data_IF_673019813228
#
_entry.id   IF_673019813228
#
_cell.length_a   1.000
_cell.length_b   1.000
_cell.length_c   1.000
_cell.angle_alpha   90.00
_cell.angle_beta   90.00
_cell.angle_gamma   90.00
#
_symmetry.space_group_name_H-M   'P 1'
#
loop_
_entity.id
_entity.type
_entity.pdbx_description
1 polymer ?
#
# COMPACT_ATOMS: atom_id res chain seq x y z
N UNK A 1 -52.88 51.11 34.08
CA UNK A 1 -51.52 51.81 34.80
C UNK A 1 -50.86 50.85 33.77
N UNK A 2 -49.96 51.86 33.23
CA UNK A 2 -48.15 51.57 32.85
C UNK A 2 -47.66 49.94 32.47
N UNK A 3 -47.30 49.94 31.37
CA UNK A 3 -46.05 49.33 31.11
C UNK A 3 -44.82 49.72 31.17
N UNK A 4 -43.99 49.31 31.68
CA UNK A 4 -42.72 48.81 30.69
C UNK A 4 -41.65 47.70 31.49
N UNK A 5 -41.03 47.26 30.12
CA UNK A 5 -39.74 47.06 30.21
C UNK A 5 -39.10 45.82 31.18
N UNK A 6 -38.54 44.93 29.72
CA UNK A 6 -37.07 44.54 29.63
C UNK A 6 -36.19 44.01 30.88
N UNK A 7 -35.51 43.34 30.73
CA UNK A 7 -34.02 42.79 30.97
C UNK A 7 -33.96 41.99 32.35
N UNK A 8 -32.88 40.74 32.39
CA UNK A 8 -31.81 40.38 32.24
C UNK A 8 -31.73 38.87 31.62
N UNK A 9 -30.93 38.10 31.13
CA UNK A 9 -30.06 37.04 31.47
C UNK A 9 -29.62 36.54 32.31
N UNK A 10 -30.10 35.17 33.03
CA UNK A 10 -29.43 34.81 33.79
C UNK A 10 -29.06 33.41 34.09
N UNK A 11 -27.91 32.58 33.05
CA UNK A 11 -27.62 31.30 32.26
C UNK A 11 -27.57 30.32 33.84
N UNK A 12 -28.24 29.35 34.25
CA UNK A 12 -27.45 28.61 35.42
C UNK A 12 -28.21 26.89 34.79
N UNK A 13 -26.82 26.57 34.66
CA UNK A 13 -26.78 24.76 34.27
C UNK A 13 -27.77 23.89 34.85
N UNK A 14 -28.38 23.25 34.31
CA UNK A 14 -29.69 22.07 35.14
C UNK A 14 -28.64 20.75 34.28
N UNK A 15 -28.77 20.16 35.08
CA UNK A 15 -28.20 18.90 34.94
C UNK A 15 -29.24 17.96 34.85
N UNK A 16 -29.13 16.89 33.58
CA UNK A 16 -29.95 15.97 33.50
C UNK A 16 -30.49 14.90 34.61
N UNK A 17 -31.40 14.35 35.06
CA UNK A 17 -31.31 13.51 35.73
C UNK A 17 -31.63 12.21 34.87
N UNK A 18 -30.57 11.57 35.61
CA UNK A 18 -30.31 9.90 35.70
C UNK A 18 -31.34 8.93 34.21
N UNK A 19 -31.14 9.02 33.00
CA UNK A 19 -31.94 8.11 32.29
C UNK A 19 -31.35 5.95 33.05
N UNK A 20 -32.09 5.49 33.30
CA UNK A 20 -31.79 4.28 33.64
C UNK A 20 -31.96 3.41 32.59
N UNK A 21 -30.81 3.32 32.00
CA UNK A 21 -30.86 1.83 30.63
C UNK A 21 -31.31 1.46 30.83
N UNK A 22 -32.33 0.76 29.97
CA UNK A 22 -32.97 -0.51 30.00
C UNK A 22 -32.16 -1.31 29.01
N UNK A 23 -30.95 -2.55 30.01
CA UNK A 23 -30.86 -3.31 28.58
C UNK A 23 -31.47 -4.26 28.91
N UNK A 24 -32.37 -4.31 27.21
CA UNK A 24 -32.77 -5.39 26.53
C UNK A 24 -33.61 -5.28 25.26
N UNK A 25 -32.32 -4.36 24.50
CA UNK A 25 -32.79 -4.30 23.20
C UNK A 25 -31.76 -4.17 22.00
N UNK A 26 -31.88 -5.60 22.06
CA UNK A 26 -31.15 -6.46 20.81
C UNK A 26 -30.62 -4.72 19.98
N UNK A 27 -29.18 -4.93 19.24
CA UNK A 27 -28.96 -4.21 18.66
C UNK A 27 -29.48 -4.32 17.07
N UNK A 28 -30.44 -3.42 16.55
CA UNK A 28 -30.82 -3.13 15.08
C UNK A 28 -29.97 -3.37 13.99
N UNK A 29 -29.75 -4.05 13.66
CA UNK A 29 -28.72 -4.06 12.31
C UNK A 29 -29.23 -3.85 10.96
N UNK A 30 -29.19 -2.57 10.91
CA UNK A 30 -29.88 -1.96 9.73
C UNK A 30 -29.01 -2.71 8.12
N UNK A 31 -29.59 -3.73 7.75
CA UNK A 31 -29.09 -4.45 6.68
C UNK A 31 -29.50 -3.86 5.44
N UNK A 32 -28.57 -2.71 4.74
CA UNK A 32 -28.47 -1.86 3.78
C UNK A 32 -28.63 -2.89 2.62
N UNK A 33 -29.28 -3.30 1.93
CA UNK A 33 -29.43 -4.19 0.74
C UNK A 33 -28.57 -3.37 -0.41
N UNK A 34 -27.48 -3.47 -0.68
CA UNK A 34 -27.70 -2.53 -2.39
C UNK A 34 -27.57 -3.48 -3.15
N UNK A 35 -28.23 -2.93 -3.99
CA UNK A 35 -28.61 -3.75 -5.41
C UNK A 35 -27.28 -3.77 -6.09
N UNK A 36 -27.44 -4.50 -7.21
CA UNK A 36 -26.39 -4.84 -8.66
C UNK A 36 -26.93 -3.80 -9.05
N UNK A 37 -27.78 -2.76 -9.75
CA UNK A 37 -27.92 -1.45 -9.96
C UNK A 37 -27.02 -0.84 -9.72
N UNK A 38 -26.93 -0.68 -8.25
CA UNK A 38 -26.65 0.28 -7.70
C UNK A 38 -24.96 0.54 -8.04
N UNK A 39 -24.58 -0.82 -7.64
CA UNK A 39 -23.36 -1.32 -7.61
C UNK A 39 -22.36 -0.76 -8.93
N UNK A 40 -23.42 -0.98 -10.19
CA UNK A 40 -23.13 -0.78 -11.35
C UNK A 40 -22.75 0.59 -12.01
N UNK A 41 -23.95 1.39 -11.07
CA UNK A 41 -24.07 3.40 -11.20
C UNK A 41 -23.11 3.38 -10.40
N UNK A 42 -22.49 2.93 -9.85
CA UNK A 42 -21.25 3.85 -8.93
C UNK A 42 -20.28 3.43 -9.56
N UNK A 43 -20.04 2.24 -10.71
CA UNK A 43 -18.59 2.15 -11.24
C UNK A 43 -18.87 3.12 -12.14
N UNK A 44 -19.92 3.26 -13.04
CA UNK A 44 -20.40 3.78 -14.38
C UNK A 44 -20.25 5.45 -13.77
N UNK A 45 -20.10 5.85 -12.64
CA UNK A 45 -19.77 6.75 -12.15
C UNK A 45 -18.46 7.28 -12.12
N UNK A 46 -18.00 6.48 -11.38
CA UNK A 46 -16.40 6.47 -11.53
C UNK A 46 -15.72 6.67 -12.66
N UNK A 47 -16.02 6.07 -13.29
CA UNK A 47 -15.21 5.51 -14.95
C UNK A 47 -15.56 6.67 -16.00
N UNK A 48 -16.45 7.32 -15.59
CA UNK A 48 -17.50 8.64 -16.06
C UNK A 48 -16.60 9.76 -15.59
N UNK A 49 -16.81 9.71 -14.62
CA UNK A 49 -15.11 11.03 -13.81
C UNK A 49 -14.13 10.81 -13.63
N UNK A 50 -13.49 9.88 -14.21
CA UNK A 50 -12.11 9.86 -14.64
C UNK A 50 -11.79 9.82 -16.28
N UNK A 51 -12.52 9.38 -17.06
CA UNK A 51 -12.73 10.00 -18.60
C UNK A 51 -13.07 11.83 -18.56
N UNK A 52 -13.92 12.46 -17.51
CA UNK A 52 -14.20 13.56 -17.70
C UNK A 52 -12.76 13.97 -17.34
N UNK A 53 -11.78 13.90 -16.07
CA UNK A 53 -10.94 14.41 -15.75
C UNK A 53 -9.42 14.34 -16.42
N UNK A 54 -9.54 13.42 -17.35
CA UNK A 54 -8.17 12.62 -18.64
C UNK A 54 -8.28 13.81 -19.76
N UNK A 55 -9.99 14.07 -19.77
CA UNK A 55 -10.09 14.77 -20.64
C UNK A 55 -10.31 16.53 -21.10
N UNK A 56 -10.52 17.06 -19.67
CA UNK A 56 -10.28 18.09 -19.15
C UNK A 56 -8.45 18.73 -19.41
N UNK A 57 -7.86 17.86 -19.00
CA UNK A 57 -5.95 17.54 -18.91
C UNK A 57 -5.64 17.75 -20.57
N UNK A 58 -6.34 17.46 -21.70
CA UNK A 58 -6.21 17.75 -22.87
C UNK A 58 -5.83 19.06 -23.93
N UNK A 59 -6.87 20.14 -23.05
CA UNK A 59 -7.03 21.48 -23.70
C UNK A 59 -5.95 22.21 -23.41
N UNK A 60 -4.60 21.44 -23.38
CA UNK A 60 -3.31 22.52 -23.53
C UNK A 60 -3.14 22.68 -25.16
N UNK A 61 -3.04 23.64 -25.53
CA UNK A 61 -2.55 24.45 -26.14
C UNK A 61 -0.76 23.63 -26.84
N UNK A 62 -1.03 22.94 -27.96
CA UNK A 62 0.46 22.44 -28.18
C UNK A 62 1.03 23.20 -29.37
N UNK A 63 1.41 24.42 -28.75
CA UNK A 63 2.46 25.36 -28.96
C UNK A 63 3.95 24.92 -29.30
N UNK A 64 4.30 24.28 -29.68
CA UNK A 64 5.50 23.69 -29.77
C UNK A 64 6.64 24.54 -30.30
N UNK A 65 7.09 26.08 -29.36
CA UNK A 65 8.06 26.93 -29.41
C UNK A 65 8.87 26.79 -28.27
N UNK A 66 9.48 26.06 -28.08
CA UNK A 66 10.44 26.69 -26.86
C UNK A 66 11.74 25.22 -26.76
N UNK A 67 12.49 25.73 -27.86
CA UNK A 67 14.01 25.45 -27.63
C UNK A 67 14.39 25.87 -26.78
N UNK A 68 15.07 24.43 -25.54
CA UNK A 68 15.77 24.64 -24.36
C UNK A 68 16.73 23.26 -24.55
N UNK A 69 17.55 23.92 -25.26
CA UNK A 69 19.05 23.40 -25.22
C UNK A 69 19.22 22.31 -24.61
N UNK A 70 18.91 21.44 -23.34
CA UNK A 70 19.27 20.71 -22.41
C UNK A 70 19.60 19.49 -23.47
N UNK A 71 20.30 19.32 -24.33
CA UNK A 71 20.70 18.23 -24.77
C UNK A 71 20.45 16.75 -24.07
N UNK A 72 19.85 16.05 -24.44
CA UNK A 72 19.24 14.88 -24.03
C UNK A 72 20.57 14.12 -23.98
N UNK A 73 21.09 13.81 -22.83
CA UNK A 73 22.26 12.94 -23.11
C UNK A 73 21.36 11.82 -23.04
N UNK A 74 21.60 11.18 -24.35
CA UNK A 74 20.67 10.23 -24.89
C UNK A 74 21.63 9.17 -23.93
N UNK A 75 20.81 8.74 -23.01
CA UNK A 75 21.70 7.54 -22.43
C UNK A 75 22.65 6.77 -23.71
N UNK A 76 23.50 6.44 -24.03
CA UNK A 76 23.70 5.58 -25.05
C UNK A 76 23.85 4.56 -24.55
N UNK A 77 22.53 3.49 -25.19
CA UNK A 77 22.35 2.24 -24.74
C UNK A 77 23.78 1.69 -25.85
N UNK A 78 24.38 1.33 -25.23
CA UNK A 78 25.98 0.65 -25.57
C UNK A 78 24.86 -0.85 -25.71
N UNK A 79 25.17 -1.43 -27.28
CA UNK A 79 24.50 -2.93 -27.30
C UNK A 79 25.71 -3.60 -26.89
N UNK A 80 24.82 -4.22 -25.83
CA UNK A 80 25.85 -5.30 -25.18
C UNK A 80 25.46 -6.65 -25.90
N UNK A 81 26.85 -7.20 -26.38
CA UNK A 81 26.90 -8.64 -27.38
C UNK A 81 26.50 -9.46 -26.58
N UNK A 82 26.60 -10.81 -26.78
CA UNK A 82 26.17 -12.13 -25.97
C UNK A 82 27.49 -12.41 -25.83
N UNK A 83 28.39 -12.22 -26.52
CA UNK A 83 30.11 -12.36 -25.76
C UNK A 83 30.31 -11.46 -24.62
N UNK A 84 29.94 -10.06 -24.75
CA UNK A 84 29.86 -9.30 -23.26
C UNK A 84 29.25 -9.92 -21.98
N UNK A 85 27.97 -10.42 -22.13
CA UNK A 85 27.39 -10.80 -21.11
C UNK A 85 27.48 -12.11 -20.67
N UNK A 86 28.53 -12.85 -21.54
CA UNK A 86 29.02 -14.44 -20.91
C UNK A 86 30.00 -14.11 -20.34
N UNK A 87 31.12 -12.79 -20.60
CA UNK A 87 32.65 -12.46 -20.18
C UNK A 87 32.27 -11.69 -18.58
N UNK A 88 30.61 -11.57 -18.36
CA UNK A 88 29.97 -11.15 -17.09
C UNK A 88 29.95 -12.50 -16.41
N UNK A 89 30.11 -13.11 -16.56
CA UNK A 89 30.04 -14.86 -15.81
C UNK A 89 28.26 -14.84 -15.04
N UNK A 90 27.19 -14.91 -15.68
CA UNK A 90 26.21 -14.67 -15.03
C UNK A 90 25.45 -15.72 -14.49
N UNK A 91 26.12 -16.46 -14.83
CA UNK A 91 25.62 -18.36 -14.05
C UNK A 91 26.47 -18.31 -12.79
N UNK A 92 27.88 -17.79 -12.44
CA UNK A 92 28.31 -17.32 -11.03
C UNK A 92 27.72 -16.41 -10.19
N UNK A 93 27.23 -15.28 -10.79
CA UNK A 93 26.12 -14.53 -10.29
C UNK A 93 24.77 -14.73 -9.47
N UNK A 94 23.99 -15.77 -10.60
CA UNK A 94 23.01 -16.71 -10.32
C UNK A 94 23.34 -17.30 -9.36
N UNK A 95 24.24 -18.17 -9.14
CA UNK A 95 24.40 -18.88 -8.03
C UNK A 95 25.04 -18.35 -6.70
N UNK A 96 25.90 -17.23 -6.53
CA UNK A 96 26.08 -16.43 -5.54
C UNK A 96 24.44 -16.30 -5.48
N UNK A 97 23.57 -15.39 -5.84
CA UNK A 97 22.57 -15.00 -5.20
C UNK A 97 21.49 -16.23 -4.51
N UNK A 98 21.63 -17.43 -5.28
CA UNK A 98 20.65 -18.41 -4.71
C UNK A 98 21.77 -18.59 -3.44
N UNK A 99 22.69 -18.74 -3.39
CA UNK A 99 23.49 -19.31 -2.48
C UNK A 99 23.15 -17.65 -0.89
N UNK A 100 23.04 -17.07 -1.15
CA UNK A 100 22.83 -15.67 -0.01
C UNK A 100 21.57 -16.26 0.23
N UNK A 101 20.65 -16.22 -0.83
CA UNK A 101 18.73 -16.39 -0.49
C UNK A 101 18.71 -17.65 0.43
N UNK A 102 19.85 -18.86 0.32
CA UNK A 102 19.57 -20.03 1.66
C UNK A 102 20.20 -20.00 2.58
N UNK A 103 20.79 -19.09 2.62
CA UNK A 103 21.70 -18.70 3.64
C UNK A 103 21.21 -17.29 4.40
N UNK A 104 20.02 -16.90 4.13
CA UNK A 104 19.49 -15.37 4.56
C UNK A 104 18.65 -15.54 5.95
N UNK A 105 19.07 -15.34 6.74
CA UNK A 105 18.85 -15.03 8.42
C UNK A 105 18.48 -13.75 9.27
N UNK A 106 17.78 -13.54 9.91
CA UNK A 106 17.17 -12.35 10.76
C UNK A 106 18.13 -12.44 11.59
N UNK A 107 18.89 -11.17 11.29
CA UNK A 107 19.75 -10.38 12.37
C UNK A 107 19.42 -9.49 13.63
N UNK A 108 19.52 -10.22 14.45
CA UNK A 108 18.90 -9.44 15.42
C UNK A 108 17.27 -9.14 15.75
N UNK A 109 17.12 -8.02 15.90
CA UNK A 109 15.69 -8.09 15.72
C UNK A 109 14.84 -7.32 14.86
N UNK A 110 15.87 -7.03 13.41
CA UNK A 110 15.75 -6.26 12.40
C UNK A 110 14.96 -7.05 11.47
N UNK A 111 13.65 -7.21 11.63
CA UNK A 111 12.74 -7.98 10.55
C UNK A 111 12.56 -6.99 9.21
N UNK A 112 12.65 -5.59 9.55
CA UNK A 112 12.45 -5.27 8.03
C UNK A 112 13.70 -4.79 6.92
N UNK A 113 14.57 -5.11 7.39
CA UNK A 113 15.92 -5.43 6.81
C UNK A 113 15.90 -7.13 6.53
N UNK A 114 15.51 -7.92 6.77
CA UNK A 114 14.75 -9.28 6.23
C UNK A 114 14.67 -9.47 5.29
N UNK A 115 13.11 -8.73 5.73
CA UNK A 115 12.39 -8.43 4.57
C UNK A 115 12.48 -7.96 3.34
N UNK A 116 13.23 -6.71 3.24
CA UNK A 116 13.53 -5.89 2.16
C UNK A 116 14.77 -6.73 1.70
N UNK A 117 15.50 -7.67 1.88
CA UNK A 117 16.68 -8.47 1.55
C UNK A 117 16.31 -9.43 0.65
N UNK A 118 15.52 -10.14 1.35
CA UNK A 118 14.57 -11.53 0.93
C UNK A 118 13.67 -11.30 -0.50
N UNK A 119 12.96 -9.97 -0.26
CA UNK A 119 12.08 -9.67 -1.46
C UNK A 119 13.08 -9.24 -2.74
N UNK A 120 14.42 -8.48 -3.03
CA UNK A 120 15.44 -8.69 -3.28
C UNK A 120 15.67 -9.66 -3.96
N UNK A 121 16.04 -10.63 -3.20
CA UNK A 121 16.92 -11.90 -3.59
C UNK A 121 15.92 -12.83 -4.08
N UNK A 122 14.54 -13.01 -3.66
CA UNK A 122 13.29 -13.86 -4.13
C UNK A 122 13.13 -13.53 -5.54
N UNK A 123 13.14 -11.83 -5.60
CA UNK A 123 12.76 -11.37 -7.34
C UNK A 123 14.50 -11.31 -8.39
N UNK A 124 15.34 -11.64 -7.65
CA UNK A 124 16.78 -11.64 -8.71
C UNK A 124 16.66 -13.11 -9.08
N UNK A 125 16.19 -14.42 -8.27
CA UNK A 125 15.73 -15.61 -8.95
C UNK A 125 14.74 -16.53 -9.71
N UNK A 126 14.57 -15.33 -10.39
CA UNK A 126 13.41 -15.51 -11.20
C UNK A 126 13.41 -16.71 -12.03
N UNK A 127 14.02 -17.24 -12.25
CA UNK A 127 14.48 -19.07 -13.24
C UNK A 127 15.22 -19.91 -12.29
N UNK A 128 15.46 -19.84 -11.18
CA UNK A 128 15.95 -20.91 -10.43
C UNK A 128 14.82 -20.81 -8.65
N UNK A 129 14.20 -19.60 -8.73
CA UNK A 129 12.98 -19.63 -7.51
C UNK A 129 12.32 -20.57 -7.07
N UNK A 130 12.57 -21.69 -5.94
CA UNK A 130 11.47 -22.68 -5.93
C UNK A 130 10.01 -22.15 -5.80
N UNK A 131 9.09 -23.19 -5.52
CA UNK A 131 7.61 -22.95 -5.60
C UNK A 131 7.08 -21.74 -4.50
N UNK A 132 6.47 -21.23 -4.92
CA UNK A 132 5.40 -20.02 -3.87
C UNK A 132 5.71 -20.56 -1.96
N UNK A 133 5.65 -22.22 -2.17
CA UNK A 133 5.70 -22.89 -0.59
C UNK A 133 6.97 -23.07 -0.41
N UNK A 134 7.77 -22.89 -1.39
CA UNK A 134 9.55 -23.37 -0.65
C UNK A 134 9.87 -22.07 -0.45
N UNK A 135 9.13 -20.85 -0.85
CA UNK A 135 9.74 -19.27 -0.54
C UNK A 135 9.20 -18.89 0.49
N UNK A 136 8.53 -19.58 1.05
CA UNK A 136 7.00 -18.97 2.36
C UNK A 136 8.03 -20.10 3.29
N UNK A 137 8.25 -21.41 2.85
CA UNK A 137 9.26 -22.22 4.36
C UNK A 137 10.53 -21.31 4.37
N UNK A 138 11.04 -20.64 3.53
CA UNK A 138 12.33 -20.18 3.24
C UNK A 138 12.50 -19.19 4.33
N UNK A 139 11.33 -18.56 3.90
CA UNK A 139 10.67 -17.25 4.76
C UNK A 139 10.89 -17.05 6.16
N UNK A 140 10.52 -18.35 6.91
CA UNK A 140 9.56 -18.50 7.97
C UNK A 140 11.28 -19.64 8.64
N UNK A 141 11.88 -19.82 8.15
CA UNK A 141 12.82 -20.64 8.46
C UNK A 141 14.44 -20.34 8.57
N UNK A 142 14.26 -18.56 8.35
CA UNK A 142 15.02 -17.73 8.20
C UNK A 142 15.27 -16.83 9.92
N UNK A 143 14.07 -17.20 10.45
CA UNK A 143 13.76 -16.47 12.05
C UNK A 143 14.23 -17.60 13.08
N UNK A 144 15.11 -16.97 13.81
CA UNK A 144 15.79 -17.65 15.30
C UNK A 144 14.31 -18.55 15.73
N UNK A 145 14.57 -19.60 16.24
CA UNK A 145 13.85 -20.37 17.14
C UNK A 145 13.02 -19.59 18.33
N UNK A 146 13.59 -19.17 18.94
CA UNK A 146 13.41 -18.52 20.55
C UNK A 146 12.23 -17.38 20.07
N UNK A 147 12.00 -17.00 18.85
CA UNK A 147 10.68 -16.06 19.07
C UNK A 147 9.18 -17.48 19.28
N UNK A 148 9.46 -18.76 19.37
CA UNK A 148 8.25 -19.03 19.96
C UNK A 148 7.44 -19.09 21.47
N UNK A 149 8.40 -18.18 22.52
CA UNK A 149 8.12 -17.85 23.32
C UNK A 149 7.59 -16.76 24.06
N UNK A 150 7.11 -15.89 23.04
CA UNK A 150 5.96 -14.58 23.25
C UNK A 150 4.62 -14.83 23.43
N UNK A 151 4.33 -16.03 22.88
CA UNK A 151 2.71 -16.35 23.17
C UNK A 151 2.51 -16.95 24.54
N UNK A 152 2.87 -17.43 25.22
CA UNK A 152 2.88 -18.31 26.64
C UNK A 152 2.51 -17.05 27.86
N UNK A 153 2.10 -15.85 27.61
CA UNK A 153 2.25 -14.64 28.35
C UNK A 153 0.64 -14.61 29.12
#
# INVERSE_FOLDING_TARGET
KIAPKKAALKRNKRLNPSATSNLNQAPSTTTTTVTNAQLQAMIDQGVTATLAARDANRTGDDSHTSGTGVRRTERVTRECTYQDFMKCQPLNEMKKIETEFWNLEVQGTDVTRYNQHFQELAMLCVRTCPKDSDRVKRYIGGFPDTIHESVAA
#
